data_IF_313709189342
#
_entry.id   IF_313709189342
#
_cell.length_a   1.000
_cell.length_b   1.000
_cell.length_c   1.000
_cell.angle_alpha   90.00
_cell.angle_beta   90.00
_cell.angle_gamma   90.00
#
_symmetry.space_group_name_H-M   'P 1'
#
loop_
_entity.id
_entity.type
_entity.pdbx_description
1 polymer ?
#
# COMPACT_ATOMS: atom_id res chain seq x y z
N UNK A 1 2.43 -33.78 4.97
CA UNK A 1 3.85 -33.13 4.14
C UNK A 1 4.12 -32.07 5.05
N UNK A 2 5.28 -31.72 5.77
CA UNK A 2 5.55 -30.56 6.27
C UNK A 2 6.19 -29.36 5.22
N UNK A 3 5.91 -28.10 5.41
CA UNK A 3 6.43 -27.32 4.31
C UNK A 3 7.74 -27.37 4.51
N UNK A 4 8.77 -26.77 3.42
CA UNK A 4 10.32 -26.36 3.43
C UNK A 4 10.61 -25.72 3.94
N UNK A 5 11.65 -25.21 4.07
CA UNK A 5 11.88 -23.69 5.11
C UNK A 5 12.10 -22.73 4.04
N UNK A 6 12.30 -23.20 2.45
CA UNK A 6 12.70 -22.39 1.63
C UNK A 6 10.69 -21.80 1.55
N UNK A 7 9.81 -22.82 1.04
CA UNK A 7 8.35 -22.97 1.21
C UNK A 7 8.02 -21.37 2.13
N UNK A 8 8.16 -21.93 3.40
CA UNK A 8 8.33 -21.28 4.73
C UNK A 8 8.22 -20.07 4.46
N UNK A 9 9.87 -19.12 4.00
CA UNK A 9 10.09 -18.26 4.07
C UNK A 9 9.75 -17.41 2.62
N UNK A 10 9.23 -18.11 1.24
CA UNK A 10 8.67 -17.54 0.34
C UNK A 10 7.30 -16.96 0.26
N UNK A 11 6.98 -17.59 1.53
CA UNK A 11 5.63 -17.34 2.03
C UNK A 11 5.16 -16.14 3.28
N UNK A 12 6.72 -15.90 3.86
CA UNK A 12 6.74 -14.97 4.68
C UNK A 12 6.92 -13.59 3.89
N UNK A 13 7.94 -13.89 2.98
CA UNK A 13 8.42 -13.02 2.01
C UNK A 13 6.81 -11.97 1.56
N UNK A 14 5.84 -13.03 1.09
CA UNK A 14 4.88 -12.76 0.03
C UNK A 14 3.83 -11.99 1.61
N UNK A 15 3.87 -12.19 2.76
CA UNK A 15 3.10 -11.61 3.75
C UNK A 15 4.01 -10.17 4.66
N UNK A 16 5.18 -10.21 4.31
CA UNK A 16 6.15 -8.98 4.48
C UNK A 16 5.75 -8.15 3.09
N UNK A 17 5.25 -8.04 2.04
CA UNK A 17 4.75 -7.48 1.11
C UNK A 17 3.31 -7.26 0.97
N UNK A 18 2.40 -8.35 1.35
CA UNK A 18 1.12 -7.99 1.71
C UNK A 18 0.93 -6.56 2.72
N UNK A 19 1.90 -6.96 3.48
CA UNK A 19 1.37 -5.81 4.79
C UNK A 19 2.30 -4.30 4.51
N UNK A 20 3.32 -4.43 3.45
CA UNK A 20 3.76 -3.18 2.86
C UNK A 20 2.78 -2.49 2.09
N UNK A 21 2.13 -3.53 0.87
CA UNK A 21 1.21 -2.85 0.20
C UNK A 21 0.09 -2.12 0.88
N UNK A 22 -0.29 -3.27 1.69
CA UNK A 22 -1.70 -3.12 3.11
C UNK A 22 -1.27 -1.57 3.50
N UNK A 23 -0.37 -1.21 4.03
CA UNK A 23 0.23 0.07 4.68
C UNK A 23 0.45 1.28 3.50
N UNK A 24 1.22 1.12 2.83
CA UNK A 24 1.47 2.11 1.90
C UNK A 24 0.34 2.48 0.45
N UNK A 25 0.36 1.31 0.29
CA UNK A 25 -0.93 1.76 -0.76
C UNK A 25 -2.34 2.14 -0.45
N UNK A 26 -2.37 1.40 1.20
CA UNK A 26 -3.49 1.64 2.23
C UNK A 26 -3.42 3.03 2.44
N UNK A 27 -1.99 4.12 2.55
CA UNK A 27 -2.49 4.92 2.64
C UNK A 27 -2.82 5.78 1.28
N UNK A 28 -2.23 5.65 0.44
CA UNK A 28 -2.63 6.35 -0.61
C UNK A 28 -3.56 6.26 -1.12
N UNK A 29 -4.94 4.66 -1.21
CA UNK A 29 -6.42 4.92 -1.56
C UNK A 29 -7.05 5.95 -0.30
N UNK A 30 -6.68 5.61 0.68
CA UNK A 30 -7.47 6.81 1.87
C UNK A 30 -7.10 7.90 1.58
N UNK A 31 -6.00 8.63 1.08
CA UNK A 31 -6.14 9.99 1.00
C UNK A 31 -6.86 10.40 -0.53
N UNK A 32 -7.39 9.48 -1.42
CA UNK A 32 -8.36 10.06 -2.10
C UNK A 32 -10.01 9.31 -1.52
N UNK A 33 -10.50 8.59 -0.68
CA UNK A 33 -11.50 8.28 -0.06
C UNK A 33 -11.39 10.09 0.87
N UNK A 34 -10.56 10.30 1.72
CA UNK A 34 -10.50 11.57 2.54
C UNK A 34 -10.60 12.90 1.22
N UNK A 35 -10.40 13.19 0.03
CA UNK A 35 -10.45 13.79 -1.31
C UNK A 35 -12.08 14.27 -1.66
N UNK A 36 -12.98 12.63 -1.80
CA UNK A 36 -14.05 12.79 -1.93
C UNK A 36 -14.78 13.26 -1.11
N UNK A 37 -14.53 13.14 0.38
CA UNK A 37 -15.21 13.89 1.72
C UNK A 37 -14.69 14.83 2.17
N UNK A 38 -13.72 15.43 1.46
CA UNK A 38 -13.22 16.83 2.01
C UNK A 38 -13.84 18.22 2.05
N UNK A 39 -15.43 17.89 1.17
CA UNK A 39 -16.45 19.14 1.04
C UNK A 39 -16.06 19.43 -0.53
N UNK A 40 -17.01 20.72 0.10
CA UNK A 40 -17.52 21.43 -1.34
C UNK A 40 -15.98 22.59 -1.93
N UNK A 41 -16.42 23.25 -2.99
CA UNK A 41 -14.68 24.22 -3.04
C UNK A 41 -14.57 25.13 -2.76
N UNK A 42 -15.28 25.57 -1.41
CA UNK A 42 -14.46 26.41 -0.56
C UNK A 42 -13.84 25.62 0.46
N UNK A 43 -14.44 24.97 0.88
CA UNK A 43 -14.31 24.09 2.38
C UNK A 43 -13.16 22.70 2.30
N UNK A 44 -13.23 22.39 0.91
CA UNK A 44 -12.20 21.37 0.83
C UNK A 44 -11.14 21.82 -0.41
N UNK A 45 -11.00 23.26 0.04
CA UNK A 45 -9.58 23.50 -0.59
C UNK A 45 -8.36 22.93 -0.21
N UNK A 46 -8.16 23.13 1.20
CA UNK A 46 -7.14 23.28 2.03
C UNK A 46 -6.59 21.20 2.42
N UNK A 47 -7.86 21.14 2.61
CA UNK A 47 -7.86 19.67 3.10
C UNK A 47 -6.62 18.63 1.99
N UNK A 48 -7.26 18.64 0.28
CA UNK A 48 -7.25 18.30 -0.60
C UNK A 48 -5.78 18.86 -0.82
N UNK A 49 -5.21 20.16 -1.01
CA UNK A 49 -3.90 20.66 -0.72
C UNK A 49 -3.04 19.55 -0.16
N UNK A 50 -3.37 19.25 0.84
CA UNK A 50 -2.64 18.85 1.68
C UNK A 50 -2.39 16.90 1.69
N UNK A 51 -3.96 16.64 0.93
CA UNK A 51 -3.56 15.30 0.13
C UNK A 51 -2.62 15.19 -0.98
N UNK A 52 -2.74 16.28 -1.88
CA UNK A 52 -2.04 16.53 -2.42
C UNK A 52 -0.74 16.06 -2.59
N UNK A 53 0.13 17.24 -1.69
CA UNK A 53 1.33 17.74 -1.18
C UNK A 53 2.05 16.21 -0.68
N UNK A 54 1.24 15.16 -0.13
CA UNK A 54 1.17 14.31 0.73
C UNK A 54 1.20 12.83 -0.23
N UNK A 55 0.48 12.94 -1.26
CA UNK A 55 0.64 11.43 -2.06
C UNK A 55 1.09 11.72 -3.19
N UNK A 56 1.09 12.81 -3.95
CA UNK A 56 2.02 12.84 -5.27
C UNK A 56 2.92 12.31 -5.48
N UNK A 57 4.49 12.64 -4.49
CA UNK A 57 5.79 11.89 -4.51
C UNK A 57 5.86 10.26 -4.65
N UNK A 58 4.59 9.65 -4.09
CA UNK A 58 5.00 8.19 -4.14
C UNK A 58 3.73 7.44 -4.21
N UNK A 59 2.88 7.84 -5.35
CA UNK A 59 1.38 7.03 -5.37
C UNK A 59 2.08 5.88 -6.49
N UNK A 60 2.84 6.23 -7.38
CA UNK A 60 3.41 5.25 -8.03
C UNK A 60 4.11 3.77 -7.96
N UNK A 61 4.94 4.44 -6.41
CA UNK A 61 6.18 3.58 -6.53
C UNK A 61 5.51 2.79 -4.95
N UNK A 62 4.11 2.95 -4.68
CA UNK A 62 3.03 2.08 -3.86
C UNK A 62 2.45 0.98 -4.56
N UNK A 63 2.78 0.75 -6.12
CA UNK A 63 2.05 0.13 -6.98
C UNK A 63 2.91 -0.88 -7.29
N UNK A 64 4.99 -0.85 -7.20
CA UNK A 64 5.49 -1.56 -7.30
C UNK A 64 5.32 -2.78 -6.16
N UNK A 65 4.76 -2.98 -4.81
CA UNK A 65 4.23 -4.01 -3.91
C UNK A 65 3.35 -5.13 -4.22
N UNK A 66 2.59 -4.24 -4.95
CA UNK A 66 1.33 -4.84 -6.07
C UNK A 66 2.25 -5.86 -7.03
N UNK A 67 2.71 -5.28 -7.49
CA UNK A 67 3.47 -6.05 -8.79
C UNK A 67 4.40 -7.22 -8.01
N UNK A 68 5.16 -7.10 -7.34
CA UNK A 68 5.61 -7.76 -6.41
C UNK A 68 5.29 -9.03 -5.93
N UNK A 69 3.60 -8.65 -5.32
CA UNK A 69 2.72 -9.74 -4.81
C UNK A 69 2.31 -10.38 -5.77
N UNK A 70 1.93 -9.99 -6.66
CA UNK A 70 1.17 -10.63 -8.04
C UNK A 70 2.54 -11.82 -8.54
N UNK A 71 4.04 -11.44 -8.76
CA UNK A 71 5.07 -12.07 -9.21
C UNK A 71 5.39 -13.40 -8.29
N UNK A 72 5.50 -12.95 -7.20
CA UNK A 72 5.81 -14.17 -5.96
C UNK A 72 4.63 -15.35 -5.96
N UNK A 73 3.32 -14.74 -6.18
CA UNK A 73 2.21 -15.80 -6.51
C UNK A 73 2.82 -16.32 -7.61
N UNK A 74 2.82 -15.77 -8.74
CA UNK A 74 3.06 -16.46 -9.84
C UNK A 74 3.96 -17.45 -9.85
N UNK A 75 4.65 -16.93 -9.82
CA UNK A 75 6.16 -18.06 -9.58
C UNK A 75 6.50 -18.90 -8.65
N UNK A 76 6.23 -18.43 -7.30
CA UNK A 76 6.26 -19.56 -6.18
C UNK A 76 5.30 -20.04 -5.82
N UNK A 77 3.76 -20.07 -5.88
CA UNK A 77 2.70 -20.62 -6.05
C UNK A 77 1.87 -20.66 -6.94
N UNK A 78 2.00 -21.31 -7.96
CA UNK A 78 1.49 -21.47 -9.67
C UNK A 78 -0.05 -21.54 -9.03
N UNK A 79 -0.39 -22.59 -8.60
CA UNK A 79 -1.71 -23.69 -8.37
C UNK A 79 -2.64 -22.66 -7.96
N UNK A 80 -1.92 -21.57 -6.88
CA UNK A 80 -2.88 -20.57 -5.96
C UNK A 80 -3.15 -19.58 -7.24
N UNK A 81 -2.30 -19.33 -7.30
CA UNK A 81 -2.08 -18.11 -8.86
C UNK A 81 -2.78 -18.00 -9.70
N UNK A 82 -3.23 -19.41 -10.48
CA UNK A 82 -4.20 -19.87 -11.32
C UNK A 82 -5.73 -19.59 -10.71
N UNK A 83 -5.81 -20.33 -9.54
CA UNK A 83 -6.83 -20.37 -8.93
C UNK A 83 -7.72 -19.14 -8.57
N UNK A 84 -6.31 -18.07 -8.21
CA UNK A 84 -7.31 -16.76 -7.36
C UNK A 84 -7.42 -15.91 -8.91
N UNK A 85 -6.87 -16.05 -10.20
CA UNK A 85 -6.91 -15.30 -11.11
C UNK A 85 -8.12 -16.00 -12.16
N UNK A 86 -8.37 -17.33 -12.37
CA UNK A 86 -9.87 -17.66 -12.70
C UNK A 86 -10.91 -17.23 -11.98
N UNK A 87 -11.16 -17.84 -10.51
CA UNK A 87 -12.37 -17.45 -9.69
C UNK A 87 -12.48 -15.99 -9.33
N UNK A 88 -11.62 -15.08 -9.31
CA UNK A 88 -11.65 -14.16 -8.61
C UNK A 88 -11.83 -12.79 -9.63
N UNK A 89 -11.12 -13.52 -10.87
CA UNK A 89 -11.57 -12.52 -12.42
C UNK A 89 -12.35 -11.15 -12.35
N UNK A 90 -13.67 -11.15 -11.53
CA UNK A 90 -14.20 -9.85 -11.81
C UNK A 90 -13.55 -9.07 -10.53
N UNK A 91 -13.81 -9.33 -9.57
CA UNK A 91 -13.37 -8.26 -8.35
C UNK A 91 -11.77 -7.89 -9.14
N UNK A 92 -10.59 -8.90 -9.09
CA UNK A 92 -9.46 -8.20 -9.68
C UNK A 92 -9.46 -7.66 -10.72
N UNK A 93 -10.59 -7.60 -11.90
CA UNK A 93 -10.81 -6.64 -13.33
C UNK A 93 -11.30 -5.55 -12.83
N UNK A 94 -12.35 -5.34 -11.50
CA UNK A 94 -12.59 -4.28 -10.56
C UNK A 94 -11.75 -3.27 -9.96
N UNK A 95 -10.81 -4.25 -9.38
CA UNK A 95 -9.27 -3.16 -8.53
C UNK A 95 -8.61 -2.83 -9.77
N UNK A 96 -8.37 -3.66 -10.96
CA UNK A 96 -7.21 -3.09 -11.95
C UNK A 96 -7.67 -1.93 -12.90
N UNK A 97 -8.90 -2.11 -13.21
CA UNK A 97 -9.87 -0.77 -13.58
C UNK A 97 -10.22 0.70 -12.80
N UNK A 98 -9.81 0.38 -11.33
CA UNK A 98 -9.99 1.03 -10.36
C UNK A 98 -8.53 1.65 -10.48
N UNK A 99 -7.37 0.90 -10.27
CA UNK A 99 -6.07 1.64 -9.84
C UNK A 99 -5.71 2.38 -11.85
N UNK A 100 -6.24 1.46 -13.04
CA UNK A 100 -6.12 2.70 -14.18
C UNK A 100 -6.89 4.11 -13.72
N UNK A 101 -8.05 3.71 -13.79
CA UNK A 101 -8.66 5.30 -13.56
C UNK A 101 -8.03 6.21 -12.71
N UNK A 102 -7.55 5.71 -11.52
CA UNK A 102 -7.15 6.35 -10.46
C UNK A 102 -5.88 7.31 -10.89
N UNK A 103 -5.03 6.68 -12.14
CA UNK A 103 -4.12 6.95 -12.70
C UNK A 103 -4.14 7.96 -13.45
N UNK A 104 -5.29 7.53 -13.98
CA UNK A 104 -5.55 8.64 -15.37
C UNK A 104 -6.42 10.00 -14.77
N UNK A 105 -7.40 9.64 -13.68
CA UNK A 105 -7.67 10.79 -13.05
C UNK A 105 -6.34 11.77 -11.96
N UNK A 106 -5.02 11.01 -11.86
CA UNK A 106 -3.81 11.94 -11.31
C UNK A 106 -3.55 12.54 -12.30
N UNK A 107 -3.51 12.23 -13.64
CA UNK A 107 -2.57 12.58 -14.26
C UNK A 107 -3.19 13.50 -14.79
N UNK A 108 -4.62 13.93 -15.20
CA UNK A 108 -5.41 14.96 -15.92
C UNK A 108 -6.14 15.92 -14.74
N UNK A 109 -5.83 15.50 -13.48
CA UNK A 109 -6.27 16.58 -12.35
C UNK A 109 -5.29 17.86 -12.64
N UNK A 110 -4.02 17.75 -12.67
CA UNK A 110 -2.97 19.01 -12.87
C UNK A 110 -3.21 19.60 -14.56
N UNK A 111 -3.57 18.91 -15.37
CA UNK A 111 -3.17 19.55 -16.75
C UNK A 111 -4.38 20.05 -16.95
N UNK A 112 -5.57 19.95 -16.60
CA UNK A 112 -6.80 19.84 -16.95
C UNK A 112 -7.34 21.79 -16.91
N UNK A 113 -7.53 22.17 -17.80
CA UNK A 113 -7.72 23.90 -17.71
C UNK A 113 -9.23 24.34 -17.66
N UNK A 114 -9.98 23.03 -18.23
CA UNK A 114 -11.72 23.07 -17.78
C UNK A 114 -12.26 22.79 -16.81
N UNK A 115 -12.86 23.40 -15.89
CA UNK A 115 -13.41 23.38 -14.24
C UNK A 115 -14.29 22.05 -14.62
N UNK A 116 -14.87 21.20 -15.22
CA UNK A 116 -15.53 20.82 -15.42
C UNK A 116 -14.87 18.97 -15.99
N UNK A 117 -13.94 18.93 -16.34
CA UNK A 117 -12.63 17.86 -16.64
C UNK A 117 -11.68 17.75 -15.38
N UNK A 118 -11.61 18.98 -14.84
CA UNK A 118 -11.18 18.61 -12.89
C UNK A 118 -11.86 18.13 -12.17
N UNK A 119 -13.07 18.62 -12.27
CA UNK A 119 -14.14 17.81 -11.35
C UNK A 119 -14.59 16.27 -11.94
N UNK A 120 -14.43 15.90 -13.14
CA UNK A 120 -14.31 14.74 -13.40
C UNK A 120 -13.82 14.02 -13.37
N UNK A 121 -12.45 14.20 -13.09
CA UNK A 121 -11.18 13.34 -12.77
C UNK A 121 -11.06 13.52 -11.32
N UNK A 122 -11.02 14.77 -10.88
CA UNK A 122 -10.99 14.46 -9.58
C UNK A 122 -12.28 13.29 -8.85
N UNK A 123 -13.45 13.23 -9.25
CA UNK A 123 -14.27 12.85 -8.98
C UNK A 123 -13.65 11.15 -9.36
N UNK A 124 -13.46 10.82 -10.50
CA UNK A 124 -12.68 9.61 -10.85
C UNK A 124 -11.76 8.91 -9.79
N UNK A 125 -10.75 9.99 -9.64
CA UNK A 125 -9.75 9.64 -8.50
C UNK A 125 -10.52 9.14 -7.21
N UNK A 126 -11.09 10.37 -6.72
CA UNK A 126 -11.97 9.79 -5.37
C UNK A 126 -12.51 8.58 -5.87
N UNK A 127 -13.28 7.88 -6.45
CA UNK A 127 -14.28 6.83 -6.71
C UNK A 127 -13.64 5.94 -6.99
N UNK A 128 -12.64 5.91 -7.90
CA UNK A 128 -11.54 4.47 -7.55
C UNK A 128 -11.12 4.27 -6.27
N UNK A 129 -10.50 5.23 -5.97
CA UNK A 129 -9.95 5.11 -4.04
C UNK A 129 -11.12 4.16 -3.09
N UNK A 130 -12.09 4.12 -3.85
CA UNK A 130 -13.11 3.40 -2.75
C UNK A 130 -12.60 1.90 -3.19
N UNK A 131 -13.51 1.86 -4.84
CA UNK A 131 -13.45 0.85 -5.37
C UNK A 131 -12.47 -0.44 -5.65
N UNK A 132 -10.91 0.04 -5.83
CA UNK A 132 -9.64 -0.48 -5.55
C UNK A 132 -10.10 -1.72 -4.41
N UNK A 133 -9.78 -0.95 -3.60
CA UNK A 133 -9.46 -1.55 -2.28
C UNK A 133 -10.36 -2.30 -1.79
N UNK A 134 -11.48 -1.90 -2.13
CA UNK A 134 -12.95 -2.73 -1.53
C UNK A 134 -12.86 -3.86 -2.49
N UNK A 135 -12.33 -4.05 -3.92
CA UNK A 135 -12.65 -5.18 -4.47
C UNK A 135 -11.11 -6.50 -3.91
N UNK A 136 -10.29 -5.39 -3.99
CA UNK A 136 -8.79 -6.31 -3.41
C UNK A 136 -8.93 -7.00 -1.73
N UNK A 137 -10.32 -6.27 -1.24
CA UNK A 137 -10.60 -6.50 0.13
C UNK A 137 -11.27 -7.96 0.32
N UNK A 138 -12.32 -8.06 -0.80
CA UNK A 138 -12.96 -9.42 -0.84
C UNK A 138 -12.44 -10.13 -1.53
N UNK A 139 -11.55 -9.91 -2.13
CA UNK A 139 -10.05 -11.24 -2.88
C UNK A 139 -10.11 -11.99 -1.77
N UNK A 140 -9.07 -11.05 -1.06
CA UNK A 140 -8.81 -11.51 0.45
C UNK A 140 -9.79 -11.89 1.86
N UNK A 141 -10.97 -11.94 1.89
CA UNK A 141 -12.02 -12.32 1.83
C UNK A 141 -11.96 -13.32 1.70
N UNK A 142 -12.14 -13.72 -0.01
CA UNK A 142 -12.53 -14.93 -0.42
C UNK A 142 -11.44 -16.38 -0.28
N UNK A 143 -10.47 -15.41 -0.44
CA UNK A 143 -8.99 -16.38 -0.07
C UNK A 143 -9.10 -17.16 1.59
N UNK A 144 -9.70 -16.05 2.36
CA UNK A 144 -9.44 -16.67 3.91
C UNK A 144 -11.13 -17.82 4.49
N UNK A 145 -11.73 -17.35 3.79
CA UNK A 145 -12.30 -18.50 3.48
C UNK A 145 -12.37 -19.77 2.79
N UNK A 146 -11.41 -20.25 2.26
CA UNK A 146 -11.57 -21.18 1.38
C UNK A 146 -12.04 -21.60 0.14
N UNK A 147 -13.00 -20.55 -0.06
CA UNK A 147 -13.95 -20.61 -0.99
C UNK A 147 -13.69 -20.41 -2.38
N UNK A 148 -12.47 -20.18 -2.72
CA UNK A 148 -12.04 -20.28 -4.06
C UNK A 148 -11.81 -21.62 -4.54
N UNK A 149 -12.35 -21.81 -5.68
CA UNK A 149 -12.35 -23.00 -6.45
C UNK A 149 -10.65 -23.33 -6.76
N UNK A 150 -10.29 -24.66 -6.43
CA UNK A 150 -9.03 -25.45 -6.50
C UNK A 150 -9.08 -25.65 -8.03
N UNK A 151 -10.25 -26.30 -8.35
CA UNK A 151 -10.67 -26.98 -9.68
C UNK A 151 -12.19 -26.65 -10.66
N UNK A 152 -11.83 -26.49 -12.05
CA UNK A 152 -13.20 -26.20 -13.02
C UNK A 152 -14.20 -26.62 -11.66
N UNK A 153 -15.63 -25.99 -12.03
CA UNK A 153 -16.68 -25.90 -11.66
C UNK A 153 -17.33 -25.65 -10.18
N UNK A 154 -16.35 -24.60 -9.21
CA UNK A 154 -16.76 -24.11 -7.85
C UNK A 154 -17.61 -23.01 -8.88
N UNK A 155 -18.58 -22.21 -7.74
CA UNK A 155 -19.17 -20.67 -7.46
C UNK A 155 -18.73 -19.52 -7.47
N UNK A 156 -17.82 -19.81 -8.95
CA UNK A 156 -17.08 -17.92 -9.06
C UNK A 156 -17.50 -16.85 -7.98
N UNK A 157 -18.81 -16.60 -8.48
CA UNK A 157 -19.65 -15.69 -8.09
C UNK A 157 -19.91 -15.51 -6.81
N UNK A 158 -20.04 -16.42 -5.75
CA UNK A 158 -20.61 -16.81 -4.25
C UNK A 158 -19.10 -16.52 -3.55
N UNK A 159 -17.95 -17.19 -4.19
CA UNK A 159 -16.42 -17.01 -3.65
C UNK A 159 -16.07 -15.48 -2.92
N UNK A 160 -16.12 -14.27 -3.65
CA UNK A 160 -16.38 -12.71 -3.47
C UNK A 160 -17.41 -12.20 -3.04
N UNK A 161 -18.71 -12.57 -3.37
CA UNK A 161 -19.88 -11.75 -3.04
C UNK A 161 -20.05 -12.59 -1.30
N UNK A 162 -19.07 -13.42 -1.02
CA UNK A 162 -19.51 -13.98 0.29
C UNK A 162 -19.86 -12.95 1.37
N UNK A 163 -20.54 -12.75 2.56
CA UNK A 163 -20.74 -11.67 3.54
C UNK A 163 -19.56 -11.51 4.61
N UNK A 164 -18.36 -12.61 3.97
CA UNK A 164 -17.14 -12.34 5.24
C UNK A 164 -16.38 -11.88 3.76
N UNK A 165 -16.20 -11.88 2.68
CA UNK A 165 -16.05 -10.97 1.80
C UNK A 165 -15.93 -9.41 1.74
N UNK A 166 -17.33 -9.66 1.45
CA UNK A 166 -18.19 -8.02 1.75
C UNK A 166 -17.21 -7.18 2.63
N UNK A 167 -17.23 -7.87 3.72
CA UNK A 167 -17.03 -7.36 5.18
C UNK A 167 -15.75 -7.17 5.22
N UNK A 168 -14.76 -8.13 4.70
CA UNK A 168 -13.12 -7.94 4.42
C UNK A 168 -12.93 -6.70 3.31
N UNK A 169 -13.87 -6.67 2.12
CA UNK A 169 -13.87 -5.36 1.27
C UNK A 169 -14.16 -3.99 1.96
N UNK A 170 -15.20 -4.14 2.83
CA UNK A 170 -15.40 -2.89 3.82
C UNK A 170 -14.22 -2.33 4.61
N UNK A 171 -13.57 -3.55 5.07
CA UNK A 171 -13.08 -3.30 6.37
C UNK A 171 -11.24 -2.45 5.78
N UNK A 172 -11.70 -3.28 4.44
CA UNK A 172 -10.03 -2.90 4.15
C UNK A 172 -9.97 -1.41 3.42
N UNK A 173 -11.46 -1.09 2.95
CA UNK A 173 -11.33 0.43 2.48
C UNK A 173 -11.02 0.95 4.13
N UNK A 174 -12.09 0.96 5.01
CA UNK A 174 -12.27 1.59 6.61
C UNK A 174 -10.69 1.11 6.51
N UNK A 175 -9.76 0.41 6.96
CA UNK A 175 -8.23 0.14 7.04
C UNK A 175 -7.74 1.45 6.53
N UNK A 176 -7.82 1.54 5.01
CA UNK A 176 -7.48 2.43 4.15
C UNK A 176 -7.31 4.19 4.79
N UNK A 177 -8.75 3.97 5.08
CA UNK A 177 -8.92 5.69 5.31
C UNK A 177 -8.35 5.72 7.11
N UNK A 178 -8.52 4.71 7.81
CA UNK A 178 -7.86 5.30 9.20
C UNK A 178 -6.03 5.61 8.93
N UNK A 179 -5.78 4.45 8.30
CA UNK A 179 -4.17 4.86 8.13
C UNK A 179 -3.98 5.71 7.08
N UNK A 180 -4.28 6.45 6.39
CA UNK A 180 -4.26 7.80 5.48
C UNK A 180 -4.56 9.11 6.38
N UNK A 181 -5.61 8.95 7.18
CA UNK A 181 -6.10 10.28 8.25
C UNK A 181 -4.58 10.14 9.49
N UNK A 182 -4.26 8.88 9.62
CA UNK A 182 -3.19 9.21 11.01
C UNK A 182 -2.04 9.72 10.51
N UNK A 183 -1.81 9.61 9.28
CA UNK A 183 -0.60 10.11 8.54
C UNK A 183 -1.00 11.47 7.66
N UNK A 184 -2.06 12.01 7.09
CA UNK A 184 -2.33 13.33 7.54
C UNK A 184 -2.72 13.89 8.39
N UNK A 185 -2.91 13.63 9.84
CA UNK A 185 -2.33 14.03 10.95
C UNK A 185 -0.72 14.84 10.86
N UNK A 186 -0.29 13.87 10.74
CA UNK A 186 1.26 14.14 10.85
C UNK A 186 1.95 15.11 10.22
N UNK A 187 1.64 14.88 8.47
CA UNK A 187 1.74 15.64 8.04
C UNK A 187 1.17 17.52 7.89
N UNK A 188 0.00 17.30 8.42
CA UNK A 188 -0.70 18.95 9.03
C UNK A 188 0.71 19.51 10.16
N UNK A 189 0.54 18.22 10.96
CA UNK A 189 1.56 19.31 12.53
C UNK A 189 3.17 19.36 11.78
N UNK A 190 3.52 18.55 10.79
CA UNK A 190 4.85 19.12 10.33
C UNK A 190 4.95 20.18 9.35
N UNK A 191 3.63 20.43 8.96
CA UNK A 191 3.86 22.02 8.34
C UNK A 191 3.40 22.95 8.89
N UNK A 192 3.32 22.79 10.14
CA UNK A 192 2.05 23.60 11.04
C UNK A 192 0.94 23.95 10.91
N UNK A 193 0.12 23.27 10.03
CA UNK A 193 -1.78 23.38 9.87
C UNK A 193 -2.26 23.12 11.00
N UNK A 194 -2.12 23.75 11.94
CA UNK A 194 -3.00 23.39 13.31
C UNK A 194 -4.29 22.61 12.81
N UNK A 195 -5.22 23.10 12.00
CA UNK A 195 -6.54 23.24 12.01
C UNK A 195 -6.79 22.00 11.24
N UNK A 196 -6.06 21.72 9.65
CA UNK A 196 -5.87 20.62 9.49
C UNK A 196 -5.72 19.13 10.11
N UNK A 197 -4.43 19.74 10.92
CA UNK A 197 -4.36 18.52 12.35
C UNK A 197 -5.79 18.14 12.95
N UNK A 198 -6.56 19.03 13.54
CA UNK A 198 -7.70 18.48 13.96
C UNK A 198 -8.52 18.19 13.19
N UNK A 199 -8.59 18.53 12.01
CA UNK A 199 -9.68 17.83 11.23
C UNK A 199 -9.46 16.38 10.55
N UNK A 200 -8.11 16.13 10.62
CA UNK A 200 -7.89 14.85 10.63
C UNK A 200 -7.59 13.51 11.58
N UNK A 201 -7.75 14.50 12.82
CA UNK A 201 -7.78 13.31 13.88
C UNK A 201 -9.12 12.47 14.33
N UNK A 202 -9.89 13.98 14.01
CA UNK A 202 -11.49 13.54 14.24
C UNK A 202 -11.43 12.09 13.17
N UNK A 203 -11.16 12.35 12.01
CA UNK A 203 -11.55 11.63 10.89
C UNK A 203 -11.02 9.82 11.10
N UNK A 204 -9.55 9.99 11.66
CA UNK A 204 -8.64 8.82 12.00
C UNK A 204 -9.53 8.23 13.32
N UNK A 205 -9.94 8.91 14.31
CA UNK A 205 -10.56 8.82 15.25
C UNK A 205 -11.49 7.80 15.08
N UNK A 206 -12.98 8.89 13.76
CA UNK A 206 -13.90 7.76 13.25
C UNK A 206 -13.33 6.93 12.89
N UNK A 207 -12.35 6.59 11.73
CA UNK A 207 -11.79 5.61 10.71
C UNK A 207 -11.63 4.27 11.68
N UNK A 208 -10.75 4.94 12.45
CA UNK A 208 -10.63 4.09 13.33
C UNK A 208 -11.37 3.00 14.56
N UNK A 209 -12.41 3.55 14.98
CA UNK A 209 -13.59 2.89 15.30
C UNK A 209 -14.28 2.27 14.41
N UNK A 210 -14.42 2.74 13.25
CA UNK A 210 -15.50 1.86 12.29
C UNK A 210 -14.89 0.85 11.80
N UNK A 211 -13.28 0.87 11.32
CA UNK A 211 -12.07 -0.18 11.04
C UNK A 211 -12.08 -1.42 12.19
N UNK A 212 -12.08 -0.75 13.79
CA UNK A 212 -12.01 -1.61 14.89
C UNK A 212 -13.52 -2.80 14.82
N UNK A 213 -14.76 -1.74 14.58
CA UNK A 213 -15.98 -2.31 14.09
C UNK A 213 -16.26 -3.33 13.53
N UNK A 214 -15.85 -2.87 12.10
CA UNK A 214 -15.68 -4.21 10.91
C UNK A 214 -14.84 -5.23 10.91
N UNK A 215 -13.50 -4.82 11.78
CA UNK A 215 -12.43 -6.06 12.02
C UNK A 215 -13.46 -6.72 13.10
N UNK A 216 -13.93 -6.74 13.75
CA UNK A 216 -14.79 -7.16 15.07
C UNK A 216 -15.96 -8.00 14.57
N UNK A 217 -17.30 -7.23 13.47
CA UNK A 217 -17.78 -7.84 12.50
C UNK A 217 -17.53 -9.20 11.51
N UNK A 218 -16.39 -9.24 10.94
CA UNK A 218 -15.40 -9.81 9.95
C UNK A 218 -15.26 -11.09 11.19
N UNK A 219 -14.50 -10.76 11.94
CA UNK A 219 -13.88 -11.99 12.97
C UNK A 219 -14.98 -12.53 13.43
N UNK A 220 -16.18 -11.95 13.62
CA UNK A 220 -17.78 -12.96 14.26
C UNK A 220 -18.05 -13.91 12.83
N UNK A 221 -17.63 -13.23 11.95
CA UNK A 221 -18.48 -14.11 10.59
C UNK A 221 -17.83 -15.10 10.70
N UNK A 222 -16.37 -15.29 10.62
CA UNK A 222 -15.37 -15.83 10.34
C UNK A 222 -15.68 -17.12 11.52
N UNK A 223 -16.33 -16.98 12.87
CA UNK A 223 -16.75 -17.68 13.23
C UNK A 223 -17.69 -19.05 12.56
N UNK A 224 -18.43 -18.10 11.49
CA UNK A 224 -19.16 -19.11 10.84
C UNK A 224 -19.14 -20.15 9.64
N UNK A 225 -18.31 -19.04 8.91
CA UNK A 225 -18.05 -18.94 7.67
C UNK A 225 -16.47 -19.65 7.26
N UNK A 226 -15.52 -19.61 8.07
CA UNK A 226 -14.53 -20.16 8.26
C UNK A 226 -13.59 -20.67 9.36
N UNK A 227 -14.53 -21.43 10.45
CA UNK A 227 -13.81 -22.03 11.53
C UNK A 227 -12.36 -22.27 11.42
N UNK A 228 -12.30 -22.87 10.60
CA UNK A 228 -10.94 -23.39 10.07
C UNK A 228 -9.75 -21.80 10.69
N UNK A 229 -9.98 -20.96 9.94
CA UNK A 229 -9.37 -19.51 10.42
C UNK A 229 -9.68 -18.97 11.67
N UNK A 230 -11.01 -19.29 11.92
CA UNK A 230 -11.15 -18.36 13.01
C UNK A 230 -11.12 -19.37 14.63
N UNK A 231 -10.67 -20.43 14.83
CA UNK A 231 -10.20 -21.56 15.69
C UNK A 231 -8.48 -21.09 15.74
N UNK A 232 -7.68 -20.89 14.94
CA UNK A 232 -6.48 -20.28 14.81
C UNK A 232 -6.45 -18.84 14.85
N UNK A 233 -6.99 -18.24 14.43
CA UNK A 233 -6.75 -16.75 15.20
C UNK A 233 -7.27 -16.98 16.52
N UNK A 234 -8.04 -17.53 17.37
CA UNK A 234 -8.33 -17.56 18.78
C UNK A 234 -7.03 -18.09 19.42
N UNK A 235 -6.13 -19.33 18.76
CA UNK A 235 -5.73 -19.79 19.44
C UNK A 235 -4.19 -19.34 18.86
N UNK A 236 -3.31 -19.70 17.92
CA UNK A 236 -1.88 -19.39 17.89
C UNK A 236 -1.49 -17.97 17.43
N UNK A 237 -2.85 -17.45 16.67
CA UNK A 237 -2.50 -15.96 16.52
C UNK A 237 -3.26 -14.44 17.23
N UNK A 238 -3.75 -15.60 18.20
CA UNK A 238 -4.19 -14.69 19.10
C UNK A 238 -3.63 -13.45 19.79
N UNK A 239 -2.36 -13.89 20.07
CA UNK A 239 -1.38 -12.59 20.74
C UNK A 239 -1.15 -11.57 19.32
N UNK A 240 -1.21 -11.79 18.18
CA UNK A 240 -1.30 -11.08 17.16
C UNK A 240 -2.52 -10.18 16.63
N UNK A 241 -3.47 -10.77 17.23
CA UNK A 241 -4.82 -10.36 17.56
C UNK A 241 -5.03 -9.04 18.32
N UNK A 242 -4.21 -9.58 19.55
CA UNK A 242 -4.12 -8.66 20.58
C UNK A 242 -3.80 -7.23 20.73
N UNK A 243 -2.23 -7.59 20.26
CA UNK A 243 -1.22 -6.19 19.74
C UNK A 243 -2.40 -5.58 18.65
N UNK A 244 -3.08 -5.97 17.39
CA UNK A 244 -3.33 -5.44 17.00
C UNK A 244 -4.52 -4.78 17.59
N UNK A 245 -5.39 -5.14 18.54
CA UNK A 245 -6.36 -4.10 19.23
C UNK A 245 -5.64 -3.63 19.92
N UNK A 246 -4.84 -4.14 20.95
CA UNK A 246 -3.70 -2.99 21.78
C UNK A 246 -2.97 -1.93 21.16
N UNK A 247 -2.90 -1.46 20.02
CA UNK A 247 -1.78 -0.71 19.03
C UNK A 247 -3.49 0.09 18.75
N UNK A 248 -4.29 -0.43 18.31
CA UNK A 248 -5.76 0.73 17.90
C UNK A 248 -6.08 1.45 18.60
N UNK A 249 -6.30 0.89 20.22
CA UNK A 249 -6.69 1.55 20.93
C UNK A 249 -5.81 2.58 21.41
N UNK A 250 -4.69 2.21 21.17
CA UNK A 250 -3.33 3.02 21.75
C UNK A 250 -3.13 4.42 21.08
N UNK A 251 -3.24 4.32 19.77
CA UNK A 251 -3.49 5.15 18.51
C UNK A 251 -5.14 6.18 18.86
N UNK A 252 -5.87 5.13 19.00
CA UNK A 252 -7.13 6.26 19.50
C UNK A 252 -7.14 7.33 20.67
N UNK A 253 -6.51 6.84 21.49
CA UNK A 253 -5.88 6.53 22.97
C UNK A 253 -4.91 8.59 22.39
N UNK A 254 -4.00 8.26 21.77
CA UNK A 254 -2.84 9.20 21.42
C UNK A 254 -3.35 10.22 20.50
N UNK A 255 -4.60 10.23 20.11
CA UNK A 255 -5.08 11.24 19.21
C UNK A 255 -6.42 12.09 20.03
N UNK A 256 -6.99 11.13 21.21
CA UNK A 256 -7.69 11.83 22.16
C UNK A 256 -6.87 12.60 23.22
N UNK A 257 -5.95 12.17 23.39
CA UNK A 257 -4.99 12.75 24.19
C UNK A 257 -4.11 13.66 23.82
N UNK A 258 -4.42 14.15 22.28
CA UNK A 258 -3.44 14.52 21.14
C UNK A 258 -1.52 14.70 20.96
N UNK A 259 -1.76 13.59 21.87
CA UNK A 259 -0.07 13.09 22.16
C UNK A 259 0.17 12.74 20.31
N UNK A 260 0.03 13.48 19.64
CA UNK A 260 0.90 13.02 17.82
C UNK A 260 2.30 13.29 17.82
N UNK A 261 3.07 12.49 18.52
CA UNK A 261 4.27 11.46 18.60
C UNK A 261 4.40 11.23 17.00
N UNK A 262 5.13 12.10 16.16
CA UNK A 262 5.57 11.38 14.23
C UNK A 262 5.94 9.94 14.39
N UNK A 263 6.56 10.02 15.08
CA UNK A 263 7.57 8.00 14.80
C UNK A 263 6.18 7.37 15.33
N UNK A 264 6.08 7.59 16.98
CA UNK A 264 5.25 6.47 17.74
C UNK A 264 4.03 6.26 17.02
N UNK A 265 3.12 7.83 16.65
CA UNK A 265 1.69 7.55 16.00
C UNK A 265 1.98 6.91 14.66
N UNK A 266 2.82 6.95 13.86
CA UNK A 266 2.49 6.24 12.66
C UNK A 266 3.02 4.61 12.94
N UNK A 267 4.22 3.91 14.09
CA UNK A 267 4.91 3.12 14.13
C UNK A 267 3.18 1.87 14.53
N UNK A 268 2.82 2.88 15.48
CA UNK A 268 1.66 2.00 16.53
C UNK A 268 0.20 1.98 15.37
N UNK A 269 0.35 2.89 14.48
CA UNK A 269 -0.91 2.53 13.29
C UNK A 269 -0.57 1.53 12.39
N UNK A 270 0.76 1.33 11.52
CA UNK A 270 1.55 0.32 11.01
C UNK A 270 1.57 -1.47 11.70
N UNK A 271 1.66 -1.43 12.98
CA UNK A 271 1.81 -2.18 13.93
C UNK A 271 0.12 -2.75 13.79
N UNK A 272 -0.74 -2.01 14.12
CA UNK A 272 -2.04 -2.46 14.11
C UNK A 272 -2.47 -2.77 12.64
N UNK A 273 -2.15 -2.87 11.98
CA UNK A 273 -2.57 -3.29 10.74
C UNK A 273 -2.13 -4.09 10.07
N UNK A 274 -0.62 -4.54 10.35
CA UNK A 274 0.44 -5.39 9.88
C UNK A 274 0.26 -6.58 10.89
N UNK A 275 -0.04 -6.39 12.22
CA UNK A 275 -0.65 -7.32 12.92
C UNK A 275 -1.99 -7.97 12.17
N UNK A 276 -2.86 -7.63 11.73
CA UNK A 276 -4.03 -8.17 10.94
C UNK A 276 -3.79 -9.05 10.48
N UNK A 277 -2.54 -8.50 8.88
CA UNK A 277 -2.35 -9.26 7.87
C UNK A 277 -1.63 -10.65 8.52
N UNK A 278 -0.74 -10.32 9.61
CA UNK A 278 0.41 -11.30 9.95
C UNK A 278 -0.22 -12.79 10.70
N UNK A 279 -1.47 -11.69 11.01
CA UNK A 279 -2.03 -12.99 12.08
C UNK A 279 -3.35 -13.48 11.19
N UNK A 280 -3.46 -13.41 10.65
CA UNK A 280 -4.44 -14.17 8.77
C UNK A 280 -3.64 -14.99 8.61
N UNK A 281 -2.12 -14.45 8.21
CA UNK A 281 -1.44 -15.52 7.67
C UNK A 281 -1.19 -16.69 8.48
N UNK A 282 -0.59 -16.38 9.54
CA UNK A 282 -0.80 -17.36 10.67
C UNK A 282 -1.38 -18.23 11.09
N UNK A 283 -2.97 -18.01 11.17
CA UNK A 283 -4.14 -18.54 11.51
C UNK A 283 -4.20 -19.45 9.63
N UNK A 284 -4.08 -19.07 9.10
CA UNK A 284 -3.88 -20.21 7.19
C UNK A 284 -2.86 -20.48 7.11
N UNK A 285 -1.80 -20.77 7.66
CA UNK A 285 -0.77 -21.71 8.01
C UNK A 285 -1.52 -23.26 8.30
N UNK A 286 -0.96 -24.50 7.73
CA UNK A 286 -0.24 -24.40 6.28
C UNK A 286 -1.16 -24.40 5.37
N UNK A 287 -1.95 -23.89 5.18
CA UNK A 287 -2.75 -23.90 3.45
C UNK A 287 -2.23 -22.44 3.14
N UNK A 288 -2.51 -22.33 1.68
CA UNK A 288 -2.55 -21.43 1.02
C UNK A 288 -3.87 -21.10 0.75
N UNK A 289 -5.17 -22.07 0.81
CA UNK A 289 -6.64 -21.92 1.05
C UNK A 289 -6.93 -23.02 1.92
N UNK A 290 -7.29 -22.39 2.83
CA UNK A 290 -8.04 -23.23 4.32
C UNK A 290 -8.74 -24.21 3.75
N UNK A 291 -8.22 -25.54 3.97
CA UNK A 291 -8.64 -26.98 3.80
C UNK A 291 -8.51 -26.93 2.49
N UNK A 292 -8.49 -26.46 1.26
CA UNK A 292 -8.42 -27.09 0.21
C UNK A 292 -6.93 -27.05 -0.38
N UNK A 293 -5.89 -25.81 -0.25
CA UNK A 293 -4.78 -25.83 -0.72
C UNK A 293 -3.62 -25.90 0.30
N UNK A 294 -2.71 -26.91 0.34
CA UNK A 294 -1.96 -26.73 1.24
C UNK A 294 -0.10 -25.90 0.95
N UNK A 295 0.22 -25.24 1.45
CA UNK A 295 1.86 -24.86 1.36
C UNK A 295 2.52 -25.77 0.23
N UNK A 296 2.89 -26.85 0.71
CA UNK A 296 4.07 -28.13 0.03
C UNK A 296 3.02 -28.05 -1.26
N UNK A 297 1.49 -28.61 -1.59
CA UNK A 297 0.76 -29.19 -2.45
C UNK A 297 0.71 -27.75 -3.43
N UNK A 298 0.94 -26.70 -3.38
CA UNK A 298 0.79 -25.36 -3.90
C UNK A 298 2.14 -24.78 -4.04
N UNK A 299 3.33 -24.63 -3.71
CA UNK A 299 4.58 -24.77 -3.92
C UNK A 299 5.21 -25.12 -5.63
N UNK A 300 5.66 -24.16 -5.99
CA UNK A 300 6.80 -24.24 -7.10
C UNK A 300 7.70 -25.28 -6.48
N UNK A 301 8.51 -26.02 -7.61
CA UNK A 301 10.27 -26.77 -7.57
C UNK A 301 11.01 -25.78 -6.18
N UNK A 302 11.80 -26.62 -5.83
CA UNK A 302 13.20 -26.19 -4.69
C UNK A 302 13.94 -25.00 -5.24
N UNK A 303 14.16 -25.30 -7.15
CA UNK A 303 15.03 -24.48 -7.30
C UNK A 303 14.22 -23.40 -7.71
N UNK A 304 13.44 -23.27 -8.09
CA UNK A 304 12.45 -22.04 -8.46
C UNK A 304 11.98 -20.66 -7.52
N UNK A 305 12.07 -21.77 -5.82
CA UNK A 305 12.02 -21.19 -4.77
C UNK A 305 13.12 -20.65 -4.23
N UNK A 306 14.52 -20.98 -4.14
CA UNK A 306 15.98 -20.70 -4.19
C UNK A 306 16.30 -19.29 -5.11
N UNK A 307 15.92 -19.53 -6.22
CA UNK A 307 16.05 -18.54 -7.06
C UNK A 307 15.25 -17.25 -6.85
N UNK A 308 13.66 -17.21 -6.37
CA UNK A 308 12.89 -16.15 -5.68
C UNK A 308 13.78 -15.97 -4.52
N UNK A 309 14.63 -16.75 -3.58
CA UNK A 309 15.64 -15.50 -2.43
C UNK A 309 16.61 -14.84 -3.00
N UNK A 310 17.02 -14.84 -4.09
CA UNK A 310 18.04 -14.44 -4.76
C UNK A 310 17.17 -13.09 -5.19
N UNK A 311 16.43 -13.31 -6.07
CA UNK A 311 15.50 -12.57 -6.24
C UNK A 311 14.58 -11.59 -5.46
N UNK A 312 14.17 -11.49 -4.96
CA UNK A 312 14.19 -10.50 -3.43
C UNK A 312 15.14 -10.22 -2.50
N UNK A 313 15.78 -10.75 -2.47
CA UNK A 313 17.32 -10.28 -1.70
C UNK A 313 17.91 -9.03 -2.53
N UNK A 314 17.98 -9.62 -4.18
CA UNK A 314 18.18 -8.45 -4.76
C UNK A 314 17.54 -7.26 -4.74
N UNK A 315 15.97 -7.28 -5.06
CA UNK A 315 14.78 -6.29 -5.04
C UNK A 315 14.72 -5.61 -3.65
N UNK A 316 15.39 -5.75 -2.28
CA UNK A 316 15.65 -5.56 -1.34
C UNK A 316 16.83 -4.16 -1.02
N UNK A 317 17.61 -4.96 -1.58
CA UNK A 317 19.22 -4.36 -1.70
C UNK A 317 18.71 -3.06 -3.03
N UNK A 318 17.92 -3.25 -3.52
CA UNK A 318 17.92 -1.95 -4.85
C UNK A 318 16.66 -1.36 -4.38
N UNK A 319 15.27 -1.74 -4.11
CA UNK A 319 14.20 -1.49 -4.22
C UNK A 319 14.37 -0.45 -2.77
N UNK A 320 15.04 -0.90 -1.26
CA UNK A 320 14.71 -0.25 0.14
C UNK A 320 15.54 1.07 -0.32
N UNK A 321 16.58 1.12 -0.31
CA UNK A 321 17.39 2.26 -0.85
C UNK A 321 17.20 3.21 -1.59
N UNK A 322 16.32 2.79 -2.97
CA UNK A 322 15.52 3.52 -3.45
C UNK A 322 14.41 4.24 -3.20
N UNK A 323 13.32 3.67 -2.13
CA UNK A 323 12.13 4.29 -1.67
C UNK A 323 12.45 5.04 -0.35
N UNK A 324 14.27 4.75 0.34
CA UNK A 324 14.45 5.64 1.57
C UNK A 324 14.96 7.09 0.74
N UNK A 325 15.69 6.99 -0.38
CA UNK A 325 16.18 8.66 -1.26
C UNK A 325 14.69 8.51 -1.07
N UNK A 326 13.51 8.40 -2.29
CA UNK A 326 12.90 8.89 -2.74
C UNK A 326 11.66 10.24 -1.79
N UNK A 327 12.09 8.72 -0.43
CA UNK A 327 11.84 9.62 1.14
C UNK A 327 12.24 10.83 1.20
N UNK A 328 13.29 10.57 1.57
CA UNK A 328 14.36 11.98 1.54
C UNK A 328 14.06 13.00 0.85
N UNK A 329 14.48 12.79 -0.37
CA UNK A 329 14.36 14.05 -1.18
C UNK A 329 13.14 14.57 -1.05
N UNK A 330 11.58 13.87 -0.79
CA UNK A 330 10.26 14.18 -0.71
C UNK A 330 10.40 15.36 0.58
N UNK A 331 10.96 14.80 1.57
CA UNK A 331 10.83 15.40 3.02
C UNK A 331 11.64 17.19 3.74
N UNK A 332 12.59 17.19 2.10
CA UNK A 332 13.59 17.69 1.64
C UNK A 332 13.00 18.91 0.91
N UNK A 333 11.90 18.84 0.17
CA UNK A 333 11.19 19.26 -0.73
C UNK A 333 11.77 19.43 -1.78
N UNK A 334 12.95 18.69 -2.05
CA UNK A 334 13.43 18.78 -3.82
C UNK A 334 12.80 18.47 -4.67
N UNK A 335 11.80 17.08 -4.65
CA UNK A 335 11.09 17.16 -6.00
C UNK A 335 10.04 17.84 -6.61
N UNK A 336 9.71 18.90 -5.24
CA UNK A 336 8.42 19.90 -5.70
C UNK A 336 9.47 20.86 -6.05
N UNK A 337 10.35 21.48 -5.85
CA UNK A 337 11.32 22.67 -6.34
C UNK A 337 11.71 22.35 -7.78
N UNK A 338 11.69 20.79 -8.06
CA UNK A 338 12.46 20.68 -9.02
C UNK A 338 11.43 20.09 -10.82
N UNK A 339 9.71 19.62 -9.73
CA UNK A 339 9.13 19.88 -10.54
C UNK A 339 8.57 21.50 -11.15
N UNK A 340 8.46 22.34 -10.47
CA UNK A 340 8.08 23.57 -10.66
C UNK A 340 9.53 23.93 -11.34
N UNK A 341 10.61 24.29 -11.44
CA UNK A 341 11.12 24.64 -11.91
C UNK A 341 10.94 23.75 -13.32
N UNK A 342 10.69 22.66 -13.62
CA UNK A 342 10.63 22.21 -15.33
C UNK A 342 9.01 22.68 -15.53
N UNK A 343 8.21 22.88 -15.09
CA UNK A 343 7.26 23.18 -15.24
C UNK A 343 7.49 25.16 -15.82
N UNK A 344 8.46 25.85 -15.44
CA UNK A 344 8.13 27.36 -16.00
C UNK A 344 9.45 27.16 -16.91
N UNK A 345 10.27 26.00 -17.41
CA UNK A 345 11.28 26.08 -18.19
C UNK A 345 10.35 25.59 -19.27
N UNK A 346 9.24 24.43 -19.48
CA UNK A 346 8.23 24.19 -20.39
C UNK A 346 7.28 25.71 -20.79
N UNK A 347 6.70 25.82 -19.78
CA UNK A 347 5.95 26.97 -20.04
C UNK A 347 6.58 28.42 -20.90
N UNK A 348 7.87 28.26 -20.58
CA UNK A 348 8.81 29.66 -21.44
C UNK A 348 8.92 28.97 -22.81
N UNK A 349 9.48 27.93 -22.86
CA UNK A 349 9.18 27.04 -24.20
C UNK A 349 8.27 26.95 -25.20
N UNK A 350 7.07 26.96 -24.54
CA UNK A 350 5.86 26.71 -25.05
C UNK A 350 5.65 28.40 -25.34
N UNK A 351 6.60 29.14 -24.97
CA UNK A 351 5.97 30.93 -25.37
C UNK A 351 4.84 31.25 -24.47
N UNK A 352 4.87 30.84 -22.97
CA UNK A 352 3.74 31.38 -22.31
C UNK A 352 4.02 33.11 -21.68
N UNK A 353 2.98 33.53 -22.28
CA UNK A 353 3.75 35.49 -21.68
C UNK A 353 3.61 35.74 -19.95
N UNK A 354 2.97 34.41 -19.55
CA UNK A 354 2.90 34.62 -17.96
C UNK A 354 4.24 34.33 -17.42
N UNK A 355 4.79 34.02 -18.08
CA UNK A 355 6.32 33.80 -17.08
C UNK A 355 7.37 34.38 -17.06
N UNK A 356 7.53 34.56 -15.78
CA UNK A 356 8.70 36.23 -14.96
C UNK A 356 10.00 35.67 -15.78
N UNK A 357 10.50 36.84 -16.45
CA UNK A 357 11.95 36.01 -16.84
C UNK A 357 13.11 36.33 -15.58
N UNK A 358 12.45 36.44 -14.19
CA UNK A 358 13.24 36.68 -13.52
C UNK A 358 12.90 35.31 -12.32
N UNK A 359 11.97 35.30 -12.71
CA UNK A 359 11.71 33.65 -11.96
C UNK A 359 12.71 32.27 -13.19
N UNK A 360 12.26 32.21 -14.28
CA UNK A 360 12.96 31.86 -14.87
C UNK A 360 14.91 31.34 -14.95
N UNK A 361 15.19 32.77 -14.56
CA UNK A 361 16.35 33.12 -13.90
C UNK A 361 16.88 33.00 -12.96
N UNK A 362 15.84 32.82 -11.53
CA UNK A 362 16.04 32.10 -10.24
C UNK A 362 15.78 30.38 -10.67
N UNK A 363 15.69 29.81 -11.33
CA UNK A 363 15.15 28.60 -11.57
C UNK A 363 16.46 27.63 -12.28
N UNK A 364 17.65 28.65 -13.10
CA UNK A 364 19.26 28.00 -13.52
C UNK A 364 19.52 26.81 -12.00
N UNK A 365 19.66 25.63 -12.99
CA UNK A 365 20.38 24.50 -11.92
C UNK A 365 21.30 25.10 -11.72
N UNK A 366 21.84 25.77 -9.95
CA UNK A 366 22.81 24.78 -9.78
C UNK A 366 22.88 23.19 -9.73
N UNK A 367 23.56 23.00 -10.32
CA UNK A 367 23.65 21.58 -10.58
C UNK A 367 23.27 20.73 -9.75
N UNK A 368 22.05 19.77 -10.07
CA UNK A 368 21.58 18.71 -9.39
C UNK A 368 22.31 17.89 -8.76
N UNK A 369 23.75 17.66 -9.44
CA UNK A 369 24.51 16.64 -9.43
C UNK A 369 25.41 17.19 -7.79
N UNK A 370 25.64 18.43 -7.44
CA UNK A 370 26.16 19.02 -6.29
C UNK A 370 25.30 18.16 -5.27
N UNK A 371 24.04 18.64 -5.49
CA UNK A 371 22.92 17.79 -4.49
C UNK A 371 22.87 16.53 -3.92
N UNK A 372 22.86 15.74 -5.33
CA UNK A 372 22.84 14.14 -5.42
C UNK A 372 24.51 13.67 -5.11
N UNK A 373 25.32 14.07 -4.80
CA UNK A 373 26.67 13.42 -4.06
C UNK A 373 26.20 12.67 -3.16
N UNK A 374 25.27 12.33 -2.08
CA UNK A 374 25.42 11.35 -0.99
C UNK A 374 24.48 10.23 -1.64
N UNK A 375 23.41 10.23 -2.55
CA UNK A 375 23.02 9.37 -3.76
C UNK A 375 23.82 8.48 -4.54
N UNK A 376 24.66 9.47 -4.96
CA UNK A 376 25.31 8.96 -6.08
C UNK A 376 26.47 8.15 -5.43
N UNK A 377 27.01 8.36 -4.41
CA UNK A 377 27.69 7.86 -3.09
C UNK A 377 27.03 6.28 -2.24
N UNK A 378 25.86 6.29 -2.35
CA UNK A 378 25.24 5.14 -1.93
C UNK A 378 24.81 4.04 -3.19
N UNK A 379 24.54 4.60 -4.47
CA UNK A 379 24.15 3.79 -5.63
C UNK A 379 25.61 3.22 -5.42
N UNK A 380 26.82 4.22 -5.57
CA UNK A 380 28.19 3.52 -6.26
C UNK A 380 28.65 2.59 -5.02
N UNK A 381 28.34 2.90 -3.97
CA UNK A 381 28.94 1.77 -2.89
C UNK A 381 28.18 0.34 -2.50
N UNK A 382 26.56 0.50 -3.02
CA UNK A 382 25.73 -0.63 -3.51
C UNK A 382 26.03 -1.48 -4.59
N UNK A 383 26.68 -0.51 -5.90
CA UNK A 383 26.88 -1.32 -7.27
C UNK A 383 28.34 -1.70 -6.59
N UNK A 384 29.62 -1.09 -5.76
CA UNK A 384 30.56 -1.74 -5.10
C UNK A 384 30.25 -3.19 -4.61
N UNK A 385 29.61 -2.74 -3.66
CA UNK A 385 29.57 -4.52 -2.44
C UNK A 385 28.85 -5.50 -3.72
N UNK A 386 27.87 -5.14 -4.79
CA UNK A 386 27.40 -6.39 -5.21
C UNK A 386 29.01 -6.24 -6.39
N UNK A 387 29.11 -5.81 -7.23
CA UNK A 387 30.56 -6.42 -7.57
C UNK A 387 31.97 -6.63 -7.13
N UNK A 388 31.65 -7.09 -5.53
CA UNK A 388 32.03 -7.60 -4.79
C UNK A 388 31.57 -9.09 -4.38
N UNK A 389 30.72 -8.98 -4.30
CA UNK A 389 30.04 -10.30 -4.09
C UNK A 389 29.57 -11.26 -5.50
N UNK A 390 29.99 -10.67 -6.95
CA UNK A 390 29.89 -11.21 -7.73
C UNK A 390 31.38 -11.65 -8.70
N UNK A 391 32.23 -10.67 -7.93
CA UNK A 391 33.67 -10.78 -8.31
C UNK A 391 33.86 -12.29 -8.71
N UNK A 392 34.40 -12.78 -9.14
CA UNK A 392 35.09 -14.69 -9.64
C UNK A 392 36.15 -14.92 -8.80
N UNK A 393 36.48 -15.20 -7.29
CA UNK A 393 37.25 -15.42 -6.73
C UNK A 393 38.63 -15.85 -7.77
N UNK A 394 39.39 -14.75 -8.17
CA UNK A 394 40.66 -14.88 -8.22
C UNK A 394 41.38 -16.11 -6.77
N UNK A 395 41.34 -17.22 -7.44
CA UNK A 395 42.03 -18.39 -6.64
C UNK A 395 43.63 -18.03 -7.26
N UNK A 396 44.63 -17.16 -6.28
CA UNK A 396 46.10 -17.33 -6.59
C UNK A 396 46.18 -18.97 -5.64
N UNK A 397 47.32 -19.33 -6.15
CA UNK A 397 47.66 -20.93 -6.37
C UNK A 397 48.63 -20.74 -5.37
#
# INVERSE_FOLDING_TARGET
>A
MNPSPETIAVAAILFVVLAAYALFGGADFGGGIWDLVAGGPKRGVAPRELIDESITPVWEANHVWLVFILVLLWTAFPPAFAAIMTALFVPLSLSLLGIVLRGVGFAFRHTAQRMRVQQLTGATFATSSLITPFFMGTVVGAVATGQVPVHPGGNVLAAWTSPTAILTGCLFVAACAYVSAVFLVLEARQRGRHELMRYFALRATAAGAVTGGLAGGTFFELSRSAPYVYHRLTGISLPLVAVSIAAGIAVLGMLWLRWYHPLILRATAAVAVATVVWGWGLAQYPYLFPTSLTLPSGSAPTATLDTEFVVAGLAVVLVVPGFALLYYLQQRGLLTEADSDADLRMAAHLGSPDVDPDQLAAAEPEPVVARIGVAAVLVTLAVRAIRNVFAPGSRRG
#
